data_IF_738334237676
#
_entry.id   IF_738334237676
#
_cell.length_a   1.000
_cell.length_b   1.000
_cell.length_c   1.000
_cell.angle_alpha   90.00
_cell.angle_beta   90.00
_cell.angle_gamma   90.00
#
_symmetry.space_group_name_H-M   'P 1'
#
loop_
_entity.id
_entity.type
_entity.pdbx_description
1 polymer ?
#
# COMPACT_ATOMS: atom_id res chain seq x y z
N UNK A 1 -6.63 5.46 -7.68
CA UNK A 1 -8.50 6.40 -7.31
C UNK A 1 -8.16 7.71 -7.86
N UNK A 2 -9.37 8.36 -7.97
CA UNK A 2 -10.12 9.72 -8.30
C UNK A 2 -10.01 10.06 -6.79
N UNK A 3 -9.12 11.40 -6.93
CA UNK A 3 -8.61 12.32 -6.10
C UNK A 3 -7.94 11.54 -4.97
N UNK A 4 -7.41 10.47 -4.56
CA UNK A 4 -6.26 10.03 -3.75
C UNK A 4 -4.85 10.99 -3.83
N UNK A 5 -4.09 11.44 -2.64
CA UNK A 5 -2.87 12.19 -2.72
C UNK A 5 -1.80 11.48 -3.22
N UNK A 6 -1.36 11.83 -4.15
CA UNK A 6 -0.27 11.13 -5.01
C UNK A 6 1.04 10.06 -4.29
N UNK A 7 1.53 11.10 -2.68
CA UNK A 7 1.93 9.89 -1.63
C UNK A 7 1.73 8.74 -1.91
N UNK A 8 0.29 8.52 -1.21
CA UNK A 8 -0.44 7.93 -1.39
C UNK A 8 -0.76 6.46 -2.36
N UNK A 9 -0.76 7.26 -3.45
CA UNK A 9 -0.84 6.25 -4.33
C UNK A 9 0.17 5.80 -5.10
N UNK A 10 1.37 5.96 -4.76
CA UNK A 10 2.82 5.73 -4.99
C UNK A 10 3.45 4.47 -4.02
N UNK A 11 2.73 4.51 -2.63
CA UNK A 11 2.89 3.43 -1.63
C UNK A 11 1.53 2.53 -1.82
N UNK A 12 1.17 2.57 -2.09
CA UNK A 12 -0.07 1.39 -3.24
C UNK A 12 0.58 0.87 -4.54
N UNK A 13 1.01 1.72 -5.05
CA UNK A 13 1.36 0.83 -6.03
C UNK A 13 2.63 0.15 -5.84
N UNK A 14 3.80 0.66 -4.74
CA UNK A 14 4.14 -0.79 -4.34
C UNK A 14 3.99 -1.70 -3.55
N UNK A 15 3.20 -1.54 -3.07
CA UNK A 15 2.70 -2.77 -2.21
C UNK A 15 1.73 -3.91 -3.50
N UNK A 16 1.59 -3.17 -4.23
CA UNK A 16 0.85 -3.87 -5.39
C UNK A 16 1.74 -4.64 -6.10
N UNK A 17 2.95 -4.53 -6.36
CA UNK A 17 3.87 -4.69 -7.16
C UNK A 17 3.99 -6.51 -7.11
N UNK A 18 3.83 -7.15 -8.53
CA UNK A 18 4.37 -8.24 -8.96
C UNK A 18 5.30 -8.86 -8.24
N UNK A 19 6.40 -8.64 -8.62
CA UNK A 19 7.64 -8.75 -8.05
C UNK A 19 7.38 -8.47 -6.60
N UNK A 20 7.53 -9.91 -5.53
CA UNK A 20 7.24 -9.82 -3.91
C UNK A 20 8.73 -9.02 -3.41
N UNK A 21 9.75 -8.93 -4.34
CA UNK A 21 10.81 -8.05 -3.73
C UNK A 21 11.17 -6.61 -3.55
N UNK A 22 10.17 -5.40 -4.59
CA UNK A 22 10.07 -4.54 -4.94
C UNK A 22 9.00 -4.19 -3.85
N UNK A 23 7.84 -4.92 -2.86
CA UNK A 23 7.28 -4.50 -2.14
C UNK A 23 7.75 -3.85 -0.40
N UNK A 24 7.30 -3.07 -0.05
CA UNK A 24 7.66 -2.17 0.94
C UNK A 24 7.85 -3.81 2.03
N UNK A 25 8.28 -3.51 2.89
CA UNK A 25 8.30 -4.23 4.16
C UNK A 25 7.37 -3.71 4.95
N UNK A 26 6.83 -4.29 6.21
CA UNK A 26 6.18 -4.19 6.79
C UNK A 26 6.58 -2.69 8.02
N UNK A 27 7.93 -3.00 8.14
CA UNK A 27 8.80 -1.71 8.86
C UNK A 27 8.55 -0.79 7.94
N UNK A 28 8.63 -0.68 6.92
CA UNK A 28 8.86 0.56 5.52
C UNK A 28 7.42 1.55 5.63
N UNK A 29 6.14 0.50 5.60
CA UNK A 29 4.83 0.86 5.84
C UNK A 29 4.44 1.63 6.94
N UNK A 30 5.28 1.29 8.07
CA UNK A 30 5.42 1.64 9.24
C UNK A 30 5.49 3.30 9.80
N UNK A 31 6.78 3.13 9.17
CA UNK A 31 7.57 4.60 8.89
C UNK A 31 7.39 5.19 8.09
N UNK A 32 6.36 5.15 7.30
CA UNK A 32 5.86 6.13 6.05
C UNK A 32 4.72 6.03 6.79
N UNK A 33 3.76 5.89 6.76
CA UNK A 33 2.47 5.95 7.61
C UNK A 33 2.66 6.68 9.09
N UNK A 34 3.62 6.35 9.66
CA UNK A 34 4.17 7.44 11.39
C UNK A 34 4.58 8.77 10.55
N UNK A 35 5.26 8.50 9.28
CA UNK A 35 6.29 10.26 8.87
C UNK A 35 4.50 10.86 8.46
N UNK A 36 3.63 10.48 7.76
CA UNK A 36 2.83 11.23 7.39
C UNK A 36 1.75 11.49 8.22
N UNK A 37 1.81 11.00 9.65
CA UNK A 37 0.89 11.36 10.23
C UNK A 37 1.50 12.59 11.34
N UNK A 38 3.01 12.94 11.08
CA UNK A 38 3.28 13.53 11.68
C UNK A 38 3.63 15.08 10.68
N UNK A 39 3.13 14.75 9.87
CA UNK A 39 3.20 15.77 8.58
C UNK A 39 1.58 16.41 8.20
N UNK A 40 1.67 17.49 9.01
CA UNK A 40 0.27 17.80 9.18
C UNK A 40 -0.41 18.05 7.46
N UNK A 41 0.40 18.47 6.33
CA UNK A 41 -0.75 18.67 5.23
C UNK A 41 -0.51 17.82 4.80
N UNK A 42 0.19 16.29 4.52
CA UNK A 42 -0.15 15.06 4.12
C UNK A 42 -1.18 14.18 5.06
N UNK A 43 -1.21 15.02 6.31
CA UNK A 43 -2.21 14.47 7.19
C UNK A 43 -3.93 14.41 6.32
N UNK A 44 -3.75 16.29 6.44
CA UNK A 44 -5.34 16.74 5.43
C UNK A 44 -5.40 16.40 4.58
N UNK A 45 -4.43 15.81 3.49
CA UNK A 45 -4.67 15.64 2.57
C UNK A 45 -5.74 14.24 2.18
N UNK A 46 -5.20 12.85 3.58
CA UNK A 46 -5.63 11.89 3.93
C UNK A 46 -7.20 11.93 4.10
N UNK A 47 -7.07 12.99 5.05
CA UNK A 47 -8.64 12.98 5.69
C UNK A 47 -9.74 13.28 4.73
N UNK A 48 -9.25 14.39 3.98
CA UNK A 48 -10.18 15.23 2.90
C UNK A 48 -10.35 14.61 1.85
N UNK A 49 -9.09 13.15 1.30
CA UNK A 49 -9.71 11.98 0.48
C UNK A 49 -10.93 11.27 1.25
N UNK A 50 -10.14 10.38 2.35
CA UNK A 50 -11.41 9.60 3.34
C UNK A 50 -12.74 10.01 3.62
N UNK A 51 -13.25 11.63 3.19
CA UNK A 51 -14.16 11.66 3.70
C UNK A 51 -14.81 11.79 2.20
N UNK A 52 -14.13 11.87 0.67
CA UNK A 52 -14.79 12.31 -0.41
C UNK A 52 -15.06 10.58 -0.29
N UNK A 53 -14.33 9.84 0.03
CA UNK A 53 -14.61 7.89 -0.15
C UNK A 53 -16.01 7.53 0.21
N UNK A 54 -15.99 8.32 1.60
CA UNK A 54 -17.32 7.31 2.07
C UNK A 54 -18.39 7.87 1.66
N UNK A 55 -18.39 8.98 0.71
CA UNK A 55 -20.42 9.54 0.50
C UNK A 55 -20.67 7.80 -0.71
N UNK A 56 -19.39 7.52 -1.46
CA UNK A 56 -19.56 6.79 -2.81
C UNK A 56 -19.61 5.39 -2.66
N UNK A 57 -19.22 4.32 -1.16
CA UNK A 57 -19.11 2.88 -1.61
C UNK A 57 -18.88 2.03 -0.54
N UNK A 58 -20.04 1.64 -0.18
CA UNK A 58 -19.57 -0.15 0.61
C UNK A 58 -20.04 -0.86 0.59
N UNK A 59 -21.46 -0.80 -0.43
CA UNK A 59 -22.67 -1.94 -1.03
C UNK A 59 -22.48 -2.20 -2.14
N UNK A 60 -21.89 -2.34 -3.19
CA UNK A 60 -21.48 -2.92 -5.01
C UNK A 60 -20.17 -3.54 -4.85
N UNK A 61 -19.60 -4.15 -3.41
CA UNK A 61 -18.81 -5.32 -3.80
C UNK A 61 -19.38 -6.50 -5.00
N UNK A 62 -19.30 -6.64 -6.12
CA UNK A 62 -19.69 -7.64 -6.81
C UNK A 62 -18.19 -8.70 -6.61
N UNK A 63 -18.42 -10.00 -6.30
CA UNK A 63 -17.72 -10.94 -6.42
C UNK A 63 -17.47 -11.83 -7.67
N UNK A 64 -16.49 -11.51 -8.28
CA UNK A 64 -16.75 -12.60 -8.87
C UNK A 64 -16.14 -14.04 -8.67
N UNK A 65 -17.64 -15.04 -9.80
CA UNK A 65 -18.07 -15.78 -9.19
C UNK A 65 -16.75 -17.32 -8.82
N UNK A 66 -15.88 -17.07 -9.76
CA UNK A 66 -14.25 -17.69 -9.93
C UNK A 66 -13.33 -17.25 -8.96
N UNK A 67 -13.74 -15.92 -7.80
CA UNK A 67 -12.74 -15.91 -6.89
C UNK A 67 -12.45 -17.03 -5.87
N UNK A 68 -11.20 -16.86 -5.39
CA UNK A 68 -10.98 -18.48 -4.57
C UNK A 68 -10.48 -17.15 -3.15
N UNK A 69 -11.22 -17.44 -2.06
CA UNK A 69 -11.06 -16.74 -1.00
C UNK A 69 -10.83 -17.65 -0.08
N UNK A 70 -10.44 -18.89 -0.42
CA UNK A 70 -9.53 -19.61 0.95
C UNK A 70 -8.12 -19.54 0.45
N UNK A 71 -7.66 -19.55 1.88
CA UNK A 71 -5.81 -19.41 1.59
C UNK A 71 -5.18 -20.71 1.14
N UNK A 72 -4.20 -20.71 0.62
CA UNK A 72 -3.45 -21.37 -0.46
C UNK A 72 -1.75 -21.09 0.17
N UNK A 73 -1.15 -21.92 0.47
CA UNK A 73 0.39 -21.60 0.63
C UNK A 73 0.59 -20.78 -0.67
N UNK A 74 1.54 -19.98 -0.72
CA UNK A 74 2.83 -19.01 -1.59
C UNK A 74 3.72 -20.00 -1.24
N UNK A 75 4.26 -20.04 -2.76
CA UNK A 75 5.68 -20.48 -2.89
C UNK A 75 6.66 -19.55 -1.96
N UNK A 76 7.37 -19.71 -1.09
CA UNK A 76 8.52 -18.82 -0.44
C UNK A 76 9.16 -18.08 -1.81
N UNK A 77 9.54 -17.22 -2.15
CA UNK A 77 10.12 -16.39 -2.67
C UNK A 77 11.11 -15.86 -1.94
N UNK A 78 12.60 -15.95 -2.25
CA UNK A 78 13.55 -15.41 -1.60
C UNK A 78 13.88 -14.05 -1.99
N UNK A 79 13.43 -13.14 -1.42
CA UNK A 79 14.42 -11.80 -1.85
C UNK A 79 15.63 -11.68 -1.48
N UNK A 80 16.71 -11.58 -2.31
CA UNK A 80 18.12 -11.30 -1.61
C UNK A 80 17.91 -9.79 -1.28
N UNK A 81 18.68 -9.43 -0.43
CA UNK A 81 18.70 -7.87 0.06
C UNK A 81 19.97 -7.93 -0.46
N UNK A 82 19.99 -6.88 -1.79
CA UNK A 82 21.36 -6.68 -2.52
C UNK A 82 21.58 -5.39 -1.33
N UNK A 83 23.60 -6.42 -0.68
CA UNK A 83 24.02 -5.68 0.23
C UNK A 83 24.69 -4.27 -0.71
N UNK A 84 23.98 -3.01 -0.63
CA UNK A 84 24.76 -1.92 -1.23
C UNK A 84 25.99 -1.49 -0.10
N UNK A 85 27.05 -2.08 -0.46
CA UNK A 85 28.03 -1.46 0.32
C UNK A 85 27.90 -0.70 1.18
N UNK A 86 28.39 -0.92 2.41
CA UNK A 86 29.23 0.42 3.36
C UNK A 86 30.52 0.42 2.12
N UNK A 87 30.42 1.89 2.25
CA UNK A 87 32.18 2.70 1.78
C UNK A 87 31.90 4.01 2.86
N UNK A 88 32.76 3.38 3.74
CA UNK A 88 33.45 4.95 4.60
C UNK A 88 32.83 5.84 5.60
#
# INVERSE_FOLDING_TARGET
PKGAPQFYVDLMMRCWDDDPCQRPSAKDLYDNIKFWWLDAEKFRLLDEFNNSVNSESYCNLKIHPEAIYKSRFISYVHCQEDASADEQ
#
